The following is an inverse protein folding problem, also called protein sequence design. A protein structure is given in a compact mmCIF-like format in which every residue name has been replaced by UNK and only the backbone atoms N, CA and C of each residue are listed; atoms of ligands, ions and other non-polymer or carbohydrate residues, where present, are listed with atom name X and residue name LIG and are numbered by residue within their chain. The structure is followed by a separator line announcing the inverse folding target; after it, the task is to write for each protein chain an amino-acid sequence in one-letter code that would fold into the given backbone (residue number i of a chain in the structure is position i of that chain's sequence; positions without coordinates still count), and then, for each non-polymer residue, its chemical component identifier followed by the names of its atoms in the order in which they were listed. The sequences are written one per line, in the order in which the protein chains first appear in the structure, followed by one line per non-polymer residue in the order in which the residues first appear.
data_IF_425387070926
#
_entry.id   IF_425387070926
#
_cell.length_a   1.000
_cell.length_b   1.000
_cell.length_c   1.000
_cell.angle_alpha   90.00
_cell.angle_beta   90.00
_cell.angle_gamma   90.00
#
_symmetry.space_group_name_H-M   'P 1'
#
loop_
_entity.id
_entity.type
_entity.pdbx_description
1 polymer ?
#
# COMPACT_ATOMS: atom_id res chain seq x y z
N UNK A 1 23.29 12.32 -45.29
CA UNK A 1 23.84 11.63 -44.32
C UNK A 1 23.94 12.77 -43.06
N UNK A 2 22.72 13.10 -42.37
CA UNK A 2 23.44 14.19 -41.28
C UNK A 2 23.28 12.84 -39.73
N UNK A 3 24.16 12.16 -38.82
CA UNK A 3 23.93 11.89 -37.90
C UNK A 3 23.54 12.62 -36.78
N UNK A 4 22.92 12.56 -35.51
CA UNK A 4 22.84 13.33 -34.84
C UNK A 4 21.73 14.30 -34.45
N UNK A 5 20.79 13.65 -33.92
CA UNK A 5 19.81 14.15 -33.35
C UNK A 5 19.43 13.24 -32.01
N UNK A 6 19.82 13.86 -30.73
CA UNK A 6 19.87 13.25 -29.67
C UNK A 6 18.42 13.00 -29.29
N UNK A 7 18.08 11.98 -29.46
CA UNK A 7 16.79 11.75 -28.24
C UNK A 7 17.23 11.78 -27.21
N UNK A 8 16.47 12.26 -26.61
CA UNK A 8 16.59 12.72 -24.80
C UNK A 8 16.06 13.62 -24.25
N UNK A 9 14.44 13.83 -24.46
CA UNK A 9 13.37 14.62 -23.67
C UNK A 9 12.32 13.91 -23.92
N UNK A 10 12.10 12.81 -23.20
CA UNK A 10 11.03 11.88 -22.97
C UNK A 10 10.57 12.63 -21.33
N UNK A 11 9.62 13.05 -20.93
CA UNK A 11 9.07 13.25 -19.86
C UNK A 11 9.20 11.79 -18.65
N UNK A 12 9.64 12.34 -17.41
CA UNK A 12 9.91 11.23 -16.54
C UNK A 12 8.20 9.98 -16.44
N UNK A 13 8.29 8.65 -16.88
CA UNK A 13 7.16 8.62 -16.83
C UNK A 13 6.16 8.53 -16.40
N UNK A 14 4.67 9.04 -16.22
CA UNK A 14 3.56 8.94 -14.69
C UNK A 14 4.28 8.23 -14.13
N UNK A 15 3.78 8.03 -12.46
CA UNK A 15 3.88 6.51 -11.92
C UNK A 15 3.13 5.51 -12.38
N UNK A 16 3.77 4.83 -12.62
CA UNK A 16 2.55 3.61 -13.56
C UNK A 16 2.83 2.61 -12.30
N UNK A 17 1.28 2.43 -11.94
CA UNK A 17 1.07 1.45 -11.04
C UNK A 17 2.22 0.32 -11.67
N UNK A 18 2.55 -0.81 -10.30
CA UNK A 18 3.46 -1.74 -10.58
C UNK A 18 2.63 -2.81 -11.30
N UNK A 19 2.91 -3.11 -12.76
CA UNK A 19 2.36 -3.57 -14.05
C UNK A 19 3.08 -5.15 -13.40
N UNK A 20 2.47 -5.95 -12.43
CA UNK A 20 2.69 -7.38 -12.08
C UNK A 20 2.55 -8.11 -10.47
N UNK A 21 0.96 -8.33 -10.80
CA UNK A 21 1.40 -9.58 -10.16
C UNK A 21 -0.21 -9.86 -10.50
N UNK A 22 -0.68 -10.41 -11.40
CA UNK A 22 -1.57 -11.14 -11.86
C UNK A 22 -3.23 -10.58 -11.42
N UNK A 23 -4.01 -10.74 -12.57
CA UNK A 23 -5.75 -10.58 -12.13
C UNK A 23 -6.77 -11.51 -11.27
N UNK A 24 -5.64 -12.12 -10.21
CA UNK A 24 -6.07 -13.29 -9.36
C UNK A 24 -5.53 -12.96 -7.74
N UNK A 25 -4.11 -12.26 -7.74
CA UNK A 25 -3.58 -11.97 -6.55
C UNK A 25 -4.09 -10.92 -6.01
N UNK A 26 -4.49 -10.98 -4.66
CA UNK A 26 -4.88 -9.84 -3.53
C UNK A 26 -3.69 -8.88 -4.20
N UNK A 27 -3.82 -7.22 -3.91
CA UNK A 27 -3.37 -6.27 -4.52
C UNK A 27 -1.65 -6.26 -3.03
N UNK A 28 -0.64 -5.81 -3.65
CA UNK A 28 0.83 -6.07 -3.13
C UNK A 28 0.10 -5.39 -1.62
N UNK A 29 -0.59 -4.35 -1.77
CA UNK A 29 -0.96 -3.14 -0.81
C UNK A 29 -1.66 -3.76 0.58
N UNK A 30 -2.57 -5.10 -0.07
CA UNK A 30 -3.55 -5.52 1.17
C UNK A 30 -2.81 -6.43 1.80
N UNK A 31 -1.82 -7.46 0.79
CA UNK A 31 -0.99 -8.79 1.54
C UNK A 31 0.28 -8.30 2.56
N UNK A 32 0.49 -6.82 2.12
CA UNK A 32 1.35 -6.49 3.02
C UNK A 32 0.72 -5.88 4.41
N UNK A 33 -0.62 -5.40 4.34
CA UNK A 33 -1.34 -4.48 5.50
C UNK A 33 -1.39 -6.23 6.55
N UNK A 34 -2.33 -6.98 6.14
CA UNK A 34 -2.14 -8.49 6.50
C UNK A 34 -1.10 -8.94 7.28
N UNK A 35 0.03 -8.92 6.58
CA UNK A 35 0.94 -9.55 6.97
C UNK A 35 1.55 -8.48 7.94
N UNK A 36 1.47 -7.25 8.51
CA UNK A 36 2.19 -6.25 9.00
C UNK A 36 1.00 -6.25 10.14
N UNK A 37 -0.08 -6.35 10.11
CA UNK A 37 -1.27 -6.66 11.36
C UNK A 37 -1.44 -7.69 12.19
N UNK A 38 -1.22 -8.81 10.98
CA UNK A 38 -0.49 -10.65 11.61
C UNK A 38 0.48 -10.68 12.20
N UNK A 39 1.52 -9.40 12.48
CA UNK A 39 2.66 -9.69 13.47
C UNK A 39 2.25 -9.39 14.26
N UNK A 40 2.42 -10.44 15.67
CA UNK A 40 2.19 -10.67 17.21
C UNK A 40 3.19 -9.65 17.78
N UNK A 41 4.59 -9.05 16.92
CA UNK A 41 5.29 -7.94 17.39
C UNK A 41 4.76 -6.70 17.43
N UNK A 42 3.61 -6.43 16.16
CA UNK A 42 3.08 -5.43 15.74
C UNK A 42 1.48 -4.98 17.01
N UNK A 43 0.89 -6.13 17.43
CA UNK A 43 -0.05 -6.18 18.65
C UNK A 43 0.25 -4.66 19.02
N UNK A 44 1.01 -4.74 19.97
CA UNK A 44 0.76 -3.16 21.11
C UNK A 44 0.23 -1.78 19.97
N UNK A 45 0.96 -1.77 18.36
CA UNK A 45 0.25 -0.99 17.39
C UNK A 45 -1.09 -0.63 16.82
N UNK A 46 -0.83 -2.10 16.31
CA UNK A 46 -1.82 -2.56 15.42
C UNK A 46 -2.30 -4.02 15.72
N UNK A 47 -3.55 -4.59 15.66
CA UNK A 47 -3.99 -5.53 16.04
C UNK A 47 -5.05 -5.90 15.32
N UNK A 48 -5.38 -7.48 15.18
CA UNK A 48 -6.59 -8.23 14.73
C UNK A 48 -7.58 -7.98 15.87
N UNK A 49 -8.59 -8.20 15.48
CA UNK A 49 -9.93 -8.19 16.61
C UNK A 49 -10.03 -9.46 16.95
N UNK A 50 -10.89 -9.79 18.15
CA UNK A 50 -11.11 -11.25 18.18
C UNK A 50 -11.68 -12.05 17.08
N UNK A 51 -12.14 -11.52 15.78
CA UNK A 51 -13.17 -11.76 14.76
C UNK A 51 -12.09 -12.03 13.41
N UNK A 52 -10.61 -12.05 13.67
CA UNK A 52 -9.51 -11.13 12.29
C UNK A 52 -10.55 -11.12 10.99
N UNK A 53 -11.56 -9.95 11.28
CA UNK A 53 -12.51 -9.59 10.12
C UNK A 53 -11.98 -7.94 9.71
N UNK A 54 -11.20 -7.43 11.29
CA UNK A 54 -11.06 -5.80 11.04
C UNK A 54 -10.04 -5.64 12.13
N UNK A 55 -8.70 -5.05 12.19
CA UNK A 55 -7.95 -4.37 13.08
C UNK A 55 -8.13 -3.35 13.60
N UNK A 56 -7.70 -2.90 14.51
CA UNK A 56 -7.50 -1.65 15.41
C UNK A 56 -5.76 -1.38 15.79
N UNK A 57 -5.99 -0.13 15.38
CA UNK A 57 -4.88 0.82 15.21
C UNK A 57 -4.83 1.39 16.50
N UNK A 58 -3.91 0.99 17.93
CA UNK A 58 -3.98 1.59 19.09
C UNK A 58 -3.00 2.75 19.13
N UNK A 59 -2.00 2.89 18.33
CA UNK A 59 -0.78 4.10 18.43
C UNK A 59 -0.81 4.49 16.77
N UNK A 60 -1.53 5.56 16.34
CA UNK A 60 -1.58 6.40 15.37
C UNK A 60 -0.10 6.52 14.91
N UNK A 61 0.73 6.92 15.89
CA UNK A 61 2.07 7.58 16.06
C UNK A 61 3.03 6.70 15.93
N UNK A 62 3.17 5.38 16.38
CA UNK A 62 3.82 4.45 15.96
C UNK A 62 3.58 3.62 14.67
N UNK A 63 2.63 3.57 14.47
CA UNK A 63 1.74 3.17 13.31
C UNK A 63 2.60 3.66 11.91
N UNK A 64 2.53 4.95 12.28
CA UNK A 64 3.10 6.09 11.04
C UNK A 64 4.30 5.81 10.95
N UNK A 65 5.16 6.09 12.25
CA UNK A 65 6.62 5.88 12.38
C UNK A 65 7.75 5.00 12.12
N UNK A 66 6.81 3.94 12.55
CA UNK A 66 7.40 2.29 12.66
C UNK A 66 6.89 1.41 11.35
N UNK A 67 5.70 1.36 11.84
CA UNK A 67 4.92 0.19 10.19
C UNK A 67 5.05 0.73 9.16
N UNK A 68 4.92 1.88 8.83
CA UNK A 68 4.42 2.43 7.41
C UNK A 68 6.15 2.72 6.65
N UNK A 69 7.06 3.02 7.00
CA UNK A 69 8.25 3.13 6.85
C UNK A 69 8.87 1.67 6.68
N UNK A 70 8.54 0.51 7.60
CA UNK A 70 8.87 -0.37 7.30
C UNK A 70 8.44 -1.55 6.57
N UNK A 71 7.03 -1.22 6.00
CA UNK A 71 6.29 -2.37 4.92
C UNK A 71 5.96 -1.17 3.73
N UNK A 72 6.06 -0.08 3.71
CA UNK A 72 6.05 0.99 2.67
C UNK A 72 6.70 1.66 2.01
N UNK A 73 7.08 2.85 1.34
CA UNK A 73 8.09 3.53 0.80
C UNK A 73 7.76 4.34 1.28
N UNK A 74 6.28 5.01 1.87
CA UNK A 74 5.91 6.27 2.82
C UNK A 74 5.55 6.19 4.39
N UNK A 75 5.81 7.22 4.96
CA UNK A 75 5.02 6.64 6.35
C UNK A 75 3.67 7.56 6.60
N UNK A 76 3.19 8.15 5.52
CA UNK A 76 2.04 8.83 5.86
C UNK A 76 0.78 7.78 6.04
N UNK A 77 0.16 8.18 6.89
CA UNK A 77 -1.50 7.25 7.54
C UNK A 77 -2.66 8.01 6.42
N UNK A 78 -2.31 9.03 6.34
CA UNK A 78 -3.72 9.55 5.12
C UNK A 78 -3.29 8.76 3.68
N UNK A 79 -1.95 8.26 3.33
CA UNK A 79 -2.09 7.87 1.87
C UNK A 79 -2.30 6.09 2.40
N UNK A 80 -1.91 5.55 3.30
CA UNK A 80 -2.55 4.35 4.01
C UNK A 80 -3.97 4.38 3.52
N UNK A 81 -4.32 5.10 4.39
CA UNK A 81 -5.85 5.07 4.15
C UNK A 81 -6.28 5.63 3.27
N UNK A 82 -6.03 6.14 2.27
CA UNK A 82 -6.56 5.96 1.27
C UNK A 82 -6.40 5.07 -0.18
N UNK A 83 -5.18 4.23 0.14
CA UNK A 83 -5.55 3.05 -0.20
C UNK A 83 -6.18 1.96 -0.01
N UNK A 84 -6.75 1.83 1.51
CA UNK A 84 -7.72 1.15 1.84
C UNK A 84 -9.15 1.42 1.14
N UNK A 85 -9.52 2.95 1.26
CA UNK A 85 -10.55 3.54 0.73
C UNK A 85 -11.06 2.93 -0.46
N UNK A 86 -9.91 3.15 -1.47
CA UNK A 86 -9.93 2.65 -2.91
C UNK A 86 -10.31 1.59 -3.10
N UNK A 87 -9.57 0.84 -2.07
CA UNK A 87 -10.09 -1.02 -2.26
C UNK A 87 -11.77 -1.20 -1.91
N UNK A 88 -11.68 -0.88 -0.55
CA UNK A 88 -13.15 -1.15 -0.18
C UNK A 88 -13.97 -0.73 -1.09
N UNK A 89 -14.41 0.98 -1.65
CA UNK A 89 -14.78 1.38 -2.70
C UNK A 89 -14.87 0.62 -3.78
N UNK A 90 -13.71 0.26 -4.56
CA UNK A 90 -13.91 -0.76 -5.50
C UNK A 90 -15.02 -2.20 -5.64
N UNK A 91 -14.70 -2.64 -4.17
CA UNK A 91 -14.95 -3.64 -3.82
C UNK A 91 -16.58 -3.42 -3.52
N UNK A 92 -16.98 -2.56 -3.16
CA UNK A 92 -18.25 -2.47 -3.30
C UNK A 92 -18.85 -1.92 -4.55
N UNK A 93 -18.50 -1.32 -5.94
CA UNK A 93 -18.39 -1.39 -6.87
C UNK A 93 -19.16 -2.26 -8.21
N UNK A 94 -18.39 -3.70 -7.70
CA UNK A 94 -19.03 -5.22 -8.62
C UNK A 94 -20.17 -5.34 -8.36
N UNK A 95 -21.26 -5.08 -9.23
CA UNK A 95 -22.54 -5.14 -9.33
C UNK A 95 -22.68 -7.30 -9.09
#
# INVERSE_FOLDING_TARGET
MNPFLPEGSDPPPPPQPMEGLHENAPPPFLTKTFEMVDDPNTDHIVSWNRGGTSFVVWDLHSFSTILLPRHFKHSNFSSFIRQLNTYVSLLCSIP
#
